data_IF_428627069548
#
_entry.id   IF_428627069548
#
_cell.length_a   1.000
_cell.length_b   1.000
_cell.length_c   1.000
_cell.angle_alpha   90.00
_cell.angle_beta   90.00
_cell.angle_gamma   90.00
#
_symmetry.space_group_name_H-M   'P 1'
#
loop_
_entity.id
_entity.type
_entity.pdbx_description
1 polymer ?
#
# COMPACT_ATOMS: atom_id res chain seq x y z
N UNK A 1 5.92 -3.72 14.65
CA UNK A 1 6.99 -3.74 14.33
C UNK A 1 7.02 -4.71 13.10
N UNK A 2 7.09 -4.04 12.12
CA UNK A 2 7.35 -4.96 10.41
C UNK A 2 7.99 -5.66 10.56
N UNK A 3 7.87 -6.79 9.90
CA UNK A 3 9.25 -8.00 9.80
C UNK A 3 9.89 -7.79 8.96
N UNK A 4 9.85 -6.87 8.12
CA UNK A 4 10.22 -6.32 6.83
C UNK A 4 11.33 -5.42 7.14
N UNK A 5 10.52 -4.71 7.89
CA UNK A 5 11.74 -2.91 8.74
C UNK A 5 12.87 -3.72 8.93
N UNK A 6 12.66 -4.91 10.02
CA UNK A 6 13.95 -5.57 10.72
C UNK A 6 14.47 -6.26 9.38
N UNK A 7 13.97 -6.93 8.37
CA UNK A 7 15.28 -7.23 7.56
C UNK A 7 15.80 -6.91 6.67
N UNK A 8 15.36 -5.59 6.46
CA UNK A 8 15.91 -4.25 5.66
C UNK A 8 17.00 -3.65 6.43
N UNK A 9 16.71 -3.60 7.64
CA UNK A 9 17.83 -3.05 8.77
C UNK A 9 19.22 -4.01 8.51
N UNK A 10 19.49 -5.08 8.93
CA UNK A 10 20.15 -6.18 8.82
C UNK A 10 20.44 -6.25 7.21
N UNK A 11 20.03 -6.52 6.36
CA UNK A 11 20.57 -6.52 4.87
C UNK A 11 21.15 -5.06 4.15
N UNK A 12 21.18 -4.21 5.43
CA UNK A 12 21.73 -3.34 4.36
C UNK A 12 21.02 -2.23 3.17
N UNK A 13 19.37 -2.91 3.72
CA UNK A 13 18.84 -2.20 2.30
C UNK A 13 18.15 -0.90 2.54
N UNK A 14 18.06 -0.07 1.71
CA UNK A 14 18.03 2.01 1.68
C UNK A 14 16.55 1.60 2.10
N UNK A 15 15.45 0.37 2.20
CA UNK A 15 14.27 0.88 2.08
C UNK A 15 13.50 1.23 3.46
N UNK A 16 14.33 1.46 4.75
CA UNK A 16 13.67 2.18 5.70
C UNK A 16 13.91 3.36 5.65
N UNK A 17 15.03 4.07 5.09
CA UNK A 17 15.50 5.48 5.13
C UNK A 17 14.73 5.87 3.78
N UNK A 18 14.07 5.44 2.91
CA UNK A 18 13.16 5.42 1.90
C UNK A 18 11.41 5.84 2.45
N UNK A 19 11.13 5.13 3.74
CA UNK A 19 10.15 4.82 4.23
C UNK A 19 9.81 5.90 5.27
N UNK A 20 10.95 6.10 6.05
CA UNK A 20 11.27 7.71 7.22
C UNK A 20 11.01 9.09 6.05
N UNK A 21 11.29 8.78 5.26
CA UNK A 21 11.24 10.09 4.25
C UNK A 21 9.35 10.10 3.65
N UNK A 22 9.21 8.69 3.20
CA UNK A 22 7.53 8.82 2.88
C UNK A 22 7.09 9.43 4.36
N UNK A 23 7.23 8.75 5.74
CA UNK A 23 6.01 9.03 6.73
C UNK A 23 6.67 11.03 7.23
N UNK A 24 7.75 11.06 7.24
CA UNK A 24 7.71 12.50 7.49
C UNK A 24 7.34 13.91 6.42
N UNK A 25 7.05 13.05 5.03
CA UNK A 25 6.29 13.98 4.22
C UNK A 25 4.96 13.78 4.21
N UNK A 26 4.41 12.66 4.64
CA UNK A 26 3.23 12.22 5.24
C UNK A 26 2.78 13.16 6.11
N UNK A 27 3.36 13.52 7.30
CA UNK A 27 3.91 14.24 8.26
C UNK A 27 2.81 15.73 8.23
N UNK A 28 4.31 16.29 7.16
CA UNK A 28 3.88 17.43 6.83
C UNK A 28 2.77 17.82 5.90
N UNK A 29 2.24 16.50 5.01
CA UNK A 29 0.96 16.97 4.08
C UNK A 29 -0.05 17.28 5.31
N UNK A 30 -0.01 15.97 6.05
CA UNK A 30 -1.12 16.23 7.76
C UNK A 30 -1.41 17.77 8.39
N UNK A 31 -0.47 17.99 8.31
CA UNK A 31 -0.06 19.05 9.05
C UNK A 31 -0.91 20.66 8.06
N UNK A 32 -0.17 20.59 6.73
CA UNK A 32 -1.15 21.46 5.40
C UNK A 32 -2.34 20.95 5.76
N UNK A 33 -3.00 19.88 5.38
CA UNK A 33 -4.20 19.66 5.69
C UNK A 33 -5.08 20.07 6.73
N UNK A 34 -4.43 20.55 8.07
CA UNK A 34 -5.40 21.16 8.61
C UNK A 34 -5.36 22.42 9.45
N UNK A 35 -4.59 23.00 8.15
CA UNK A 35 -4.40 24.41 8.75
C UNK A 35 -5.19 25.00 7.25
N UNK A 36 -6.19 26.05 7.68
CA UNK A 36 -6.41 26.16 5.94
C UNK A 36 -5.46 27.90 5.58
N UNK A 37 -4.73 27.65 5.78
CA UNK A 37 -3.61 28.56 5.40
C UNK A 37 -2.92 28.25 4.33
N UNK A 38 -2.10 28.70 3.22
CA UNK A 38 -1.36 28.37 2.29
C UNK A 38 0.26 28.29 3.08
N UNK A 39 0.44 27.15 3.73
CA UNK A 39 1.69 27.36 4.18
C UNK A 39 2.52 26.72 3.28
N UNK A 40 3.21 27.55 2.99
CA UNK A 40 4.22 27.04 1.51
C UNK A 40 5.23 26.48 1.72
N UNK A 41 5.90 26.56 3.12
CA UNK A 41 7.03 26.10 3.48
C UNK A 41 6.29 24.63 3.84
N UNK A 42 5.75 24.10 4.56
CA UNK A 42 5.18 22.77 4.71
C UNK A 42 5.07 21.87 4.10
N UNK A 43 4.47 22.39 2.53
CA UNK A 43 3.63 22.03 1.20
C UNK A 43 5.43 21.82 0.56
N UNK A 44 5.64 22.46 0.23
CA UNK A 44 7.04 22.62 0.34
C UNK A 44 8.35 21.30 0.84
N UNK A 45 7.71 21.06 1.94
CA UNK A 45 8.76 20.09 2.47
C UNK A 45 8.40 18.62 2.52
N UNK A 46 7.14 18.68 2.61
CA UNK A 46 6.44 17.35 2.02
C UNK A 46 6.58 17.28 0.76
N UNK A 47 6.67 17.89 -0.46
CA UNK A 47 7.55 17.76 -1.99
C UNK A 47 8.83 17.14 -1.64
N UNK A 48 9.56 17.90 -1.06
CA UNK A 48 10.96 17.64 -0.71
C UNK A 48 11.32 15.70 0.24
N UNK A 49 10.57 16.18 0.82
CA UNK A 49 10.64 14.84 1.21
C UNK A 49 10.29 13.25 0.85
N UNK A 50 9.55 13.59 -0.12
CA UNK A 50 8.96 12.66 -1.22
C UNK A 50 9.91 12.19 -2.46
N UNK A 51 10.35 13.72 -2.86
CA UNK A 51 11.24 13.42 -3.37
C UNK A 51 12.63 12.57 -3.00
N UNK A 52 13.06 13.05 -2.11
CA UNK A 52 14.42 12.34 -1.21
C UNK A 52 13.61 11.19 -1.22
N UNK A 53 12.53 10.84 -0.46
CA UNK A 53 12.11 9.54 -1.08
C UNK A 53 12.26 8.52 -2.15
N UNK A 54 11.64 9.30 -3.40
CA UNK A 54 12.10 8.75 -4.61
C UNK A 54 13.53 8.25 -5.39
N UNK A 55 14.57 9.17 -4.93
CA UNK A 55 15.46 8.52 -5.10
C UNK A 55 16.11 7.71 -4.53
N UNK A 56 15.66 7.10 -3.37
CA UNK A 56 15.94 5.79 -3.13
C UNK A 56 15.11 5.03 -3.32
N UNK A 57 13.77 4.98 -3.73
CA UNK A 57 13.16 3.98 -4.24
C UNK A 57 11.90 4.50 -5.26
N UNK A 58 11.90 4.66 -6.73
CA UNK A 58 11.40 5.15 -7.27
C UNK A 58 10.13 5.17 -7.34
N UNK A 59 9.59 4.17 -6.74
CA UNK A 59 7.90 3.97 -6.82
C UNK A 59 7.31 4.65 -5.50
N UNK A 60 7.81 5.26 -5.00
CA UNK A 60 7.49 6.45 -3.84
C UNK A 60 6.70 7.92 -4.58
N UNK A 61 7.14 7.63 -5.77
CA UNK A 61 6.65 9.24 -6.50
C UNK A 61 5.41 9.16 -6.98
N UNK A 62 4.37 8.01 -6.68
CA UNK A 62 3.50 8.03 -7.16
C UNK A 62 2.44 8.76 -6.16
N UNK A 63 3.03 8.84 -4.59
CA UNK A 63 2.43 9.60 -3.76
C UNK A 63 2.17 11.07 -3.91
N UNK A 64 3.29 11.55 -4.78
CA UNK A 64 2.98 12.93 -5.50
C UNK A 64 0.99 13.45 -5.99
N UNK A 65 1.21 12.02 -7.11
CA UNK A 65 -0.03 12.71 -7.42
C UNK A 65 -1.16 12.63 -6.63
N UNK A 66 -1.29 11.65 -5.69
CA UNK A 66 -2.40 12.14 -4.25
C UNK A 66 -2.40 13.44 -3.66
N UNK A 67 -1.00 13.92 -3.27
CA UNK A 67 -0.97 15.09 -3.27
C UNK A 67 -1.18 16.03 -3.93
N UNK A 68 -0.59 15.88 -4.94
CA UNK A 68 -1.37 17.18 -6.15
C UNK A 68 -2.90 17.44 -6.38
N UNK A 69 -3.62 15.88 -6.36
CA UNK A 69 -4.78 16.04 -6.03
C UNK A 69 -5.87 16.62 -4.67
N UNK A 70 -4.58 16.30 -3.26
CA UNK A 70 -5.70 17.00 -2.54
C UNK A 70 -5.79 17.99 -2.30
N UNK A 71 -4.17 18.91 -2.74
CA UNK A 71 -3.71 20.38 -2.34
C UNK A 71 -4.54 21.07 -4.21
N UNK A 72 -4.68 20.67 -4.72
CA UNK A 72 -4.88 21.67 -6.03
C UNK A 72 -6.18 22.33 -5.79
N UNK A 73 -7.35 22.06 -4.88
CA UNK A 73 -8.00 23.54 -4.48
C UNK A 73 -7.84 24.14 -3.54
N UNK A 74 -6.82 23.69 -2.75
CA UNK A 74 -6.15 24.49 -1.23
C UNK A 74 -5.08 25.62 -1.43
N UNK A 75 -4.28 25.32 -2.98
CA UNK A 75 -3.32 26.19 -2.67
C UNK A 75 -3.78 26.87 -4.47
N UNK A 76 -2.81 28.24 -4.30
CA UNK A 76 -3.04 29.11 -5.10
C UNK A 76 -2.14 28.77 -6.28
N UNK A 77 -2.32 28.90 -7.43
CA UNK A 77 -2.03 28.86 -9.07
C UNK A 77 -0.41 29.19 -9.26
N UNK A 78 -0.14 30.21 -8.41
CA UNK A 78 1.33 30.60 -7.88
C UNK A 78 2.16 29.93 -7.37
N UNK A 79 1.51 29.50 -6.40
CA UNK A 79 1.96 28.10 -4.67
C UNK A 79 2.79 27.08 -5.76
N UNK A 80 1.17 26.72 -6.63
CA UNK A 80 1.21 25.24 -7.29
C UNK A 80 2.25 25.19 -8.51
N UNK A 81 2.93 26.10 -9.50
CA UNK A 81 4.02 26.47 -10.27
C UNK A 81 5.25 26.53 -9.69
N UNK A 82 5.29 27.17 -8.85
CA UNK A 82 6.46 27.26 -7.88
C UNK A 82 7.06 25.79 -7.43
N UNK A 83 6.28 25.34 -6.88
CA UNK A 83 6.41 23.70 -6.45
C UNK A 83 6.55 22.55 -7.72
N UNK A 84 5.58 22.96 -8.73
CA UNK A 84 5.91 22.05 -10.26
C UNK A 84 7.73 22.34 -10.75
N UNK A 85 7.69 23.40 -10.62
CA UNK A 85 9.15 24.10 -11.59
C UNK A 85 10.45 23.42 -10.20
N UNK A 86 10.00 23.62 -8.95
CA UNK A 86 10.92 23.19 -8.52
C UNK A 86 11.07 20.97 -8.13
N UNK A 87 10.27 20.64 -8.42
CA UNK A 87 10.35 19.49 -8.16
C UNK A 87 10.87 18.66 -9.64
N UNK A 88 10.43 19.59 -10.66
CA UNK A 88 11.38 19.38 -11.85
C UNK A 88 12.66 19.53 -11.54
N UNK A 89 13.18 20.81 -11.17
CA UNK A 89 14.66 20.72 -11.33
C UNK A 89 15.25 19.88 -10.16
N UNK A 90 14.44 19.33 -9.29
CA UNK A 90 15.01 18.23 -8.44
C UNK A 90 15.25 17.19 -8.94
N UNK A 91 14.33 17.18 -9.67
CA UNK A 91 14.04 15.03 -10.87
C UNK A 91 14.69 15.26 -11.50
N UNK A 92 15.49 16.55 -12.51
CA UNK A 92 16.68 16.15 -13.16
C UNK A 92 17.60 15.29 -13.09
N UNK A 93 18.93 15.16 -12.10
CA UNK A 93 19.23 14.26 -11.89
C UNK A 93 18.74 13.15 -12.07
N UNK A 94 17.37 12.56 -11.40
CA UNK A 94 16.87 11.16 -11.78
C UNK A 94 16.22 10.78 -13.08
N UNK A 95 16.20 11.61 -14.09
CA UNK A 95 15.89 11.78 -15.53
C UNK A 95 17.30 11.14 -16.07
N UNK A 96 18.02 11.96 -15.65
CA UNK A 96 19.20 11.80 -16.79
C UNK A 96 20.13 10.40 -16.16
N UNK A 97 20.04 10.39 -14.83
CA UNK A 97 20.27 8.76 -14.18
C UNK A 97 19.75 7.70 -15.46
N UNK A 98 17.99 7.65 -15.05
CA UNK A 98 17.47 6.77 -15.59
C UNK A 98 17.41 6.60 -17.05
N UNK A 99 17.61 7.72 -17.77
CA UNK A 99 17.63 7.80 -19.20
C UNK A 99 18.98 7.39 -19.74
N UNK A 100 20.34 7.46 -18.64
CA UNK A 100 21.47 6.93 -19.18
C UNK A 100 21.36 5.09 -18.96
N UNK A 101 20.78 4.74 -17.86
CA UNK A 101 20.69 3.20 -17.17
C UNK A 101 19.49 3.01 -18.50
N UNK A 102 18.74 3.37 -18.61
CA UNK A 102 17.64 2.36 -20.11
C UNK A 102 18.39 2.32 -21.27
N UNK A 103 19.46 3.34 -21.58
CA UNK A 103 20.31 3.23 -23.02
C UNK A 103 21.31 2.55 -22.52
N UNK A 104 22.29 2.06 -21.61
CA UNK A 104 23.02 1.46 -21.21
C UNK A 104 22.29 0.11 -21.23
N UNK A 105 21.77 0.01 -20.83
CA UNK A 105 20.73 -1.79 -19.91
C UNK A 105 19.41 -1.65 -20.40
N UNK A 106 19.18 -1.50 -21.44
CA UNK A 106 18.04 -1.89 -22.54
C UNK A 106 17.68 -3.25 -22.19
N UNK A 107 18.15 -3.72 -22.52
CA UNK A 107 18.22 -5.65 -21.87
C UNK A 107 17.24 -5.78 -20.72
N UNK A 108 18.24 -5.02 -19.73
CA UNK A 108 17.69 -5.50 -18.34
C UNK A 108 16.83 -4.46 -17.84
N UNK A 109 16.58 -3.62 -18.36
CA UNK A 109 15.73 -2.77 -17.53
C UNK A 109 14.21 -2.92 -18.88
N UNK A 110 14.17 -3.76 -19.71
CA UNK A 110 12.88 -4.41 -20.51
C UNK A 110 12.45 -6.08 -19.75
N UNK A 111 13.42 -6.64 -19.23
CA UNK A 111 13.37 -8.10 -19.14
C UNK A 111 12.77 -8.16 -17.88
N UNK A 112 12.00 -7.29 -17.16
CA UNK A 112 11.54 -7.11 -15.94
C UNK A 112 10.15 -6.64 -16.22
N UNK A 113 10.24 -6.01 -17.27
CA UNK A 113 8.78 -5.56 -17.67
C UNK A 113 7.68 -6.64 -18.42
N UNK A 114 7.77 -7.92 -18.22
CA UNK A 114 6.73 -8.66 -18.60
C UNK A 114 5.61 -7.93 -18.41
N UNK A 115 4.42 -8.44 -19.52
CA UNK A 115 3.13 -8.01 -18.97
C UNK A 115 2.97 -8.68 -17.60
N UNK A 116 2.74 -7.45 -16.52
CA UNK A 116 2.47 -7.73 -15.29
C UNK A 116 1.15 -8.33 -15.35
N UNK A 117 0.73 -9.44 -14.74
CA UNK A 117 -0.18 -10.26 -14.34
C UNK A 117 -1.21 -9.57 -13.55
N UNK A 118 -2.43 -8.65 -14.46
CA UNK A 118 -2.95 -7.79 -13.20
C UNK A 118 -3.63 -8.66 -12.38
N UNK A 119 -4.48 -9.50 -12.61
CA UNK A 119 -5.25 -10.28 -12.05
C UNK A 119 -5.10 -10.82 -10.88
N UNK A 120 -3.46 -11.45 -10.95
CA UNK A 120 -2.87 -12.16 -9.67
C UNK A 120 -2.23 -10.79 -9.02
N UNK A 121 -1.77 -9.64 -9.32
CA UNK A 121 -1.65 -8.47 -8.48
C UNK A 121 -2.83 -7.88 -8.07
N UNK A 122 -3.76 -7.76 -8.16
CA UNK A 122 -5.05 -7.50 -7.88
C UNK A 122 -5.23 -8.54 -6.57
N UNK A 123 -5.60 -10.00 -6.44
CA UNK A 123 -5.50 -10.76 -5.47
C UNK A 123 -4.44 -10.86 -4.28
N UNK A 124 -3.19 -10.70 -5.08
CA UNK A 124 -2.11 -10.32 -3.63
C UNK A 124 -2.35 -9.06 -3.24
N UNK A 125 -2.43 -8.10 -3.93
CA UNK A 125 -2.76 -6.75 -3.49
C UNK A 125 -4.42 -6.97 -2.18
N UNK A 126 -5.23 -7.48 -2.44
CA UNK A 126 -6.37 -8.07 -1.38
C UNK A 126 -5.98 -8.60 -0.61
N UNK A 127 -5.27 -9.91 -0.57
CA UNK A 127 -5.03 -10.93 0.43
C UNK A 127 -3.69 -9.76 1.34
N UNK A 128 -3.07 -9.50 0.77
CA UNK A 128 -2.06 -8.38 1.75
C UNK A 128 -2.64 -7.12 2.53
N UNK A 129 -3.68 -6.82 1.92
CA UNK A 129 -4.76 -5.97 2.77
C UNK A 129 -5.23 -6.22 3.74
N UNK A 130 -6.18 -7.48 3.73
CA UNK A 130 -6.45 -8.41 5.20
C UNK A 130 -5.65 -8.65 6.12
N UNK A 131 -4.43 -9.20 5.21
CA UNK A 131 -2.95 -9.49 6.39
C UNK A 131 -2.85 -8.40 7.32
N UNK A 132 -2.18 -7.22 6.64
CA UNK A 132 -2.19 -6.24 7.18
C UNK A 132 -3.30 -5.51 8.02
N UNK A 133 -4.43 -5.82 7.69
CA UNK A 133 -5.65 -4.85 8.56
C UNK A 133 -6.22 -5.57 9.10
N UNK A 134 -6.06 -6.91 9.10
CA UNK A 134 -6.88 -7.92 9.84
C UNK A 134 -6.94 -7.61 11.69
N UNK A 135 -5.76 -7.70 12.35
CA UNK A 135 -5.31 -7.48 13.98
C UNK A 135 -5.99 -6.03 14.27
N UNK A 136 -6.29 -5.23 13.56
CA UNK A 136 -7.03 -3.99 13.85
C UNK A 136 -8.66 -3.79 13.57
N UNK A 137 -9.23 -4.73 12.95
CA UNK A 137 -10.77 -5.15 12.01
C UNK A 137 -11.18 -6.14 13.20
N UNK A 138 -10.28 -6.23 14.07
CA UNK A 138 -11.09 -7.27 15.22
C UNK A 138 -11.30 -6.53 16.33
N UNK A 139 -10.48 -5.12 16.42
CA UNK A 139 -10.44 -4.50 17.86
C UNK A 139 -12.05 -3.39 17.77
N UNK A 140 -13.34 -4.10 16.33
CA UNK A 140 -13.75 -2.96 16.09
C UNK A 140 -15.05 -3.45 17.01
N UNK A 141 -15.49 -2.98 18.10
CA UNK A 141 -16.36 -3.42 19.08
C UNK A 141 -17.88 -3.54 18.33
N UNK A 142 -18.16 -2.48 17.50
CA UNK A 142 -19.13 -1.61 17.15
C UNK A 142 -20.02 -3.00 15.93
N UNK A 143 -20.63 -4.26 16.07
CA UNK A 143 -21.05 -4.84 15.12
C UNK A 143 -22.17 -4.04 14.57
N UNK A 144 -22.81 -3.09 14.55
CA UNK A 144 -24.13 -2.64 14.06
C UNK A 144 -23.54 -1.80 13.05
N UNK A 145 -22.25 -0.99 13.37
CA UNK A 145 -22.00 0.27 12.04
C UNK A 145 -21.29 -1.68 11.17
N UNK A 146 -20.77 -2.01 11.25
CA UNK A 146 -20.24 -3.19 10.02
C UNK A 146 -21.52 -3.86 9.58
N UNK A 147 -22.90 -4.05 10.44
CA UNK A 147 -24.08 -4.16 9.66
C UNK A 147 -24.53 -3.15 8.83
N UNK A 148 -24.27 -1.79 9.18
CA UNK A 148 -25.12 -0.79 8.57
C UNK A 148 -24.43 -0.99 6.93
N UNK A 149 -22.89 -0.77 7.14
CA UNK A 149 -21.87 -0.66 6.18
C UNK A 149 -22.41 -1.82 5.00
N UNK A 150 -22.16 -2.92 5.58
CA UNK A 150 -22.53 -4.14 4.85
C UNK A 150 -24.11 -3.60 4.11
N UNK A 151 -25.19 -3.44 4.96
CA UNK A 151 -25.95 -2.99 3.95
C UNK A 151 -26.28 -2.02 2.86
N UNK A 152 -25.21 -1.23 3.28
CA UNK A 152 -25.63 0.14 2.02
C UNK A 152 -24.68 -0.42 1.23
N UNK A 153 -23.66 -0.94 1.28
CA UNK A 153 -22.67 -1.86 -0.16
C UNK A 153 -23.28 -3.12 -0.34
N UNK A 154 -24.32 -3.63 -0.27
CA UNK A 154 -25.07 -5.36 -0.49
C UNK A 154 -24.57 -5.38 -2.14
N UNK A 155 -24.85 -4.55 -2.53
CA UNK A 155 -25.20 -4.68 -4.46
C UNK A 155 -23.36 -4.91 -4.76
N UNK A 156 -22.50 -4.26 -3.98
CA UNK A 156 -21.27 -4.05 -4.25
C UNK A 156 -20.49 -5.93 -4.22
N UNK A 157 -21.00 -6.10 -2.78
CA UNK A 157 -20.84 -7.14 -1.87
C UNK A 157 -20.89 -8.23 -3.41
N UNK A 158 -22.32 -8.51 -3.44
CA UNK A 158 -22.80 -9.25 -4.51
C UNK A 158 -22.23 -9.23 -6.16
N UNK A 159 -22.05 -7.83 -6.89
CA UNK A 159 -21.20 -8.06 -8.02
C UNK A 159 -19.82 -8.37 -7.61
N UNK A 160 -18.67 -8.48 -6.56
CA UNK A 160 -17.39 -8.51 -6.36
C UNK A 160 -17.69 -10.70 -6.13
N UNK A 161 -18.24 -10.70 -5.40
CA UNK A 161 -18.71 -12.17 -5.25
C UNK A 161 -18.74 -13.29 -6.92
N UNK A 162 -19.67 -12.30 -7.24
CA UNK A 162 -19.96 -13.32 -8.83
C UNK A 162 -18.72 -12.76 -9.82
N UNK A 163 -17.87 -11.73 -9.29
CA UNK A 163 -16.87 -11.46 -10.47
C UNK A 163 -15.69 -12.36 -10.04
N UNK A 164 -15.15 -12.74 -8.41
CA UNK A 164 -14.39 -13.63 -7.84
C UNK A 164 -14.76 -15.02 -8.13
N UNK A 165 -16.07 -15.75 -8.39
CA UNK A 165 -16.69 -16.63 -8.90
C UNK A 165 -15.68 -16.89 -10.61
N UNK A 166 -16.24 -15.72 -11.08
CA UNK A 166 -15.72 -15.68 -12.68
C UNK A 166 -14.20 -16.01 -12.52
N UNK A 167 -13.40 -15.24 -11.54
CA UNK A 167 -11.94 -15.38 -11.55
C UNK A 167 -11.68 -17.23 -11.32
N UNK A 168 -12.17 -17.59 -10.46
CA UNK A 168 -11.85 -18.97 -10.02
C UNK A 168 -12.29 -20.08 -11.06
N UNK A 169 -12.91 -19.91 -12.26
CA UNK A 169 -13.45 -20.54 -13.35
C UNK A 169 -12.65 -20.46 -14.01
N UNK A 170 -12.22 -19.16 -14.49
CA UNK A 170 -11.57 -18.39 -15.96
C UNK A 170 -10.22 -17.88 -15.70
N UNK A 171 -9.53 -17.86 -14.24
CA UNK A 171 -8.54 -17.71 -14.26
C UNK A 171 -7.52 -18.65 -13.59
N UNK A 172 -6.16 -18.96 -14.49
CA UNK A 172 -5.00 -19.60 -14.41
C UNK A 172 -4.13 -18.81 -13.57
N UNK A 173 -3.98 -18.93 -12.10
CA UNK A 173 -2.66 -19.07 -11.33
C UNK A 173 -1.38 -18.91 -11.69
N UNK A 174 -0.58 -17.80 -12.12
CA UNK A 174 0.78 -18.54 -12.30
C UNK A 174 1.44 -18.76 -11.56
N UNK A 175 2.10 -20.50 -11.61
CA UNK A 175 2.92 -20.62 -10.50
C UNK A 175 4.73 -20.36 -10.60
N UNK A 176 4.49 -19.26 -9.49
CA UNK A 176 5.70 -18.61 -9.52
C UNK A 176 6.60 -18.74 -8.12
N UNK A 177 7.37 -19.01 -8.17
CA UNK A 177 8.44 -19.52 -7.36
C UNK A 177 8.71 -18.06 -6.18
N UNK A 178 8.58 -17.16 -6.76
CA UNK A 178 9.12 -16.10 -5.93
C UNK A 178 7.86 -15.00 -5.49
N UNK A 179 7.88 -14.27 -4.60
CA UNK A 179 6.81 -13.16 -4.41
C UNK A 179 5.26 -13.45 -3.93
N UNK A 180 4.39 -12.65 -4.02
CA UNK A 180 2.82 -13.14 -3.83
C UNK A 180 2.43 -13.20 -2.31
N UNK A 181 3.15 -12.67 -1.65
CA UNK A 181 3.51 -12.49 -0.39
C UNK A 181 3.19 -14.10 0.86
N UNK A 182 2.74 -13.91 2.18
CA UNK A 182 2.35 -14.86 2.60
C UNK A 182 1.14 -16.16 2.18
N UNK A 183 -0.02 -14.82 1.97
CA UNK A 183 -0.96 -15.77 1.73
C UNK A 183 -1.00 -16.80 0.04
N UNK A 184 0.09 -16.32 -0.23
CA UNK A 184 0.05 -17.16 -1.85
C UNK A 184 1.07 -18.14 -1.43
N UNK A 185 2.16 -17.85 -0.66
CA UNK A 185 2.80 -19.38 -0.09
C UNK A 185 2.13 -19.79 0.15
N UNK A 186 1.33 -19.98 1.49
CA UNK A 186 0.29 -20.51 2.01
C UNK A 186 -0.39 -21.73 0.93
N UNK A 187 -0.91 -20.55 -0.43
CA UNK A 187 -1.53 -21.20 -1.05
C UNK A 187 -0.83 -22.49 -2.02
N UNK A 188 0.59 -22.01 -1.97
CA UNK A 188 1.39 -22.80 -3.02
C UNK A 188 1.74 -23.92 -1.52
N UNK A 189 1.84 -23.89 -0.91
CA UNK A 189 1.46 -24.86 0.06
C UNK A 189 0.69 -26.17 0.63
N UNK A 190 -0.33 -25.78 0.43
CA UNK A 190 -2.11 -26.07 0.50
C UNK A 190 -2.55 -26.98 -0.73
N UNK A 191 -1.37 -26.12 -2.04
CA UNK A 191 -2.11 -26.55 -3.37
C UNK A 191 -3.52 -26.34 -3.73
N UNK A 192 -4.10 -25.25 -3.27
CA UNK A 192 -5.43 -24.59 -3.20
C UNK A 192 -6.00 -23.16 -3.12
N UNK A 193 -6.35 -23.49 -5.11
CA UNK A 193 -6.55 -21.89 -5.58
C UNK A 193 -7.74 -21.49 -5.06
N UNK A 194 -8.86 -22.43 -4.45
CA UNK A 194 -10.17 -21.99 -3.88
C UNK A 194 -9.39 -20.93 -2.69
N UNK A 195 -8.94 -21.77 -1.80
CA UNK A 195 -7.74 -21.00 -0.60
C UNK A 195 -7.89 -19.43 -0.83
N UNK A 196 -6.62 -19.03 -1.97
CA UNK A 196 -6.04 -17.43 -2.02
C UNK A 196 -7.44 -17.00 -2.59
N UNK A 197 -8.04 -17.16 -3.82
CA UNK A 197 -9.17 -16.06 -4.20
C UNK A 197 -10.06 -16.57 -2.97
N UNK A 198 -10.45 -17.09 -2.02
CA UNK A 198 -11.51 -16.71 -0.90
C UNK A 198 -10.41 -15.67 0.19
N UNK A 199 -9.22 -15.54 0.41
CA UNK A 199 -8.30 -14.90 1.01
C UNK A 199 -8.58 -13.39 0.44
N UNK A 200 -8.44 -13.67 -0.51
CA UNK A 200 -8.30 -11.85 -1.66
C UNK A 200 -9.70 -11.84 -1.58
N UNK A 201 -11.07 -12.22 -1.92
CA UNK A 201 -12.04 -12.10 -1.62
C UNK A 201 -12.79 -11.18 -0.34
N UNK A 202 -11.93 -11.73 0.95
CA UNK A 202 -12.48 -11.35 2.42
C UNK A 202 -11.51 -10.06 2.63
N UNK A 203 -10.70 -10.33 1.47
CA UNK A 203 -9.41 -9.15 1.34
C UNK A 203 -10.32 -7.74 1.48
N UNK A 204 -11.15 -7.65 -0.20
CA UNK A 204 -11.87 -6.58 -0.44
C UNK A 204 -12.60 -6.63 0.09
N UNK A 205 -13.28 -7.48 0.38
CA UNK A 205 -14.64 -6.71 1.79
C UNK A 205 -14.40 -6.49 2.71
N UNK A 206 -13.08 -6.67 3.14
CA UNK A 206 -12.48 -5.45 4.18
C UNK A 206 -12.44 -4.25 3.72
N UNK A 207 -11.92 -3.79 2.48
CA UNK A 207 -11.90 -2.86 2.23
C UNK A 207 -13.35 -2.05 2.47
N UNK A 208 -14.12 -2.64 1.53
CA UNK A 208 -15.79 -2.38 1.66
C UNK A 208 -15.88 -1.50 2.72
N UNK A 209 -15.59 -2.56 4.19
CA UNK A 209 -16.18 -2.39 5.40
C UNK A 209 -15.27 -1.58 6.24
N UNK A 210 -14.22 -1.42 5.70
CA UNK A 210 -13.35 -0.24 6.80
C UNK A 210 -12.97 1.00 6.60
N UNK A 211 -13.23 1.18 4.81
CA UNK A 211 -12.49 2.05 3.91
C UNK A 211 -14.23 3.14 3.80
N UNK A 212 -14.05 4.41 3.58
CA UNK A 212 -15.34 5.29 3.32
C UNK A 212 -15.11 4.93 1.86
N UNK A 213 -15.73 4.79 0.84
CA UNK A 213 -15.98 4.58 -0.73
C UNK A 213 -15.89 5.93 -0.65
N UNK A 214 -15.53 6.89 -0.55
CA UNK A 214 -15.20 8.29 -1.15
C UNK A 214 -13.79 8.71 -2.11
N UNK A 215 -14.17 9.42 -3.10
CA UNK A 215 -13.56 9.35 -4.02
C UNK A 215 -11.76 9.75 -3.93
N UNK A 216 -11.51 10.24 -2.90
CA UNK A 216 -10.05 10.16 -2.49
C UNK A 216 -9.71 8.97 -1.73
N UNK A 217 -10.17 8.50 -1.21
CA UNK A 217 -10.19 6.86 -0.54
C UNK A 217 -9.89 6.27 -1.94
N UNK A 218 -10.82 6.52 -2.62
CA UNK A 218 -10.87 5.39 -4.21
C UNK A 218 -9.31 5.33 -4.80
N UNK A 219 -8.93 6.94 -5.09
CA UNK A 219 -7.45 7.39 -5.49
C UNK A 219 -6.22 6.78 -4.87
N UNK A 220 -6.40 6.80 -3.70
CA UNK A 220 -5.23 6.47 -2.49
C UNK A 220 -5.19 4.88 -2.72
N UNK A 221 -6.32 4.15 -3.08
CA UNK A 221 -6.34 2.41 -2.85
C UNK A 221 -5.90 2.38 -4.39
N UNK A 222 -5.91 3.11 -5.43
CA UNK A 222 -6.10 2.91 -6.94
C UNK A 222 -4.20 3.22 -7.01
N UNK A 223 -3.59 4.62 -6.62
CA UNK A 223 -2.83 5.00 -6.55
C UNK A 223 -1.33 3.72 -5.47
N UNK A 224 -2.11 3.08 -4.43
CA UNK A 224 -1.30 2.16 -3.53
C UNK A 224 -0.80 0.96 -4.23
N UNK A 225 -2.23 0.53 -5.54
CA UNK A 225 -2.26 -0.99 -5.94
C UNK A 225 -1.11 -0.76 -6.90
N UNK A 226 -1.20 0.80 -7.73
CA UNK A 226 -0.15 1.33 -9.30
C UNK A 226 1.11 1.35 -8.22
N UNK A 227 1.07 1.53 -7.48
CA UNK A 227 2.48 1.96 -7.01
C UNK A 227 3.68 0.65 -7.10
N UNK A 228 3.13 -0.27 -7.56
CA UNK A 228 3.97 -1.57 -7.95
C UNK A 228 4.00 -2.02 -9.23
N UNK A 229 4.18 -1.55 -10.03
CA UNK A 229 3.97 -1.99 -11.39
C UNK A 229 4.66 -3.21 -11.62
N UNK A 230 5.17 -4.00 -11.17
CA UNK A 230 6.30 -5.24 -11.44
C UNK A 230 5.17 -5.89 -11.72
N UNK A 231 5.82 -7.43 -12.17
CA UNK A 231 5.73 -8.83 -12.77
C UNK A 231 5.18 -9.02 -11.74
N UNK A 232 5.93 -9.03 -10.75
CA UNK A 232 5.85 -9.57 -9.17
C UNK A 232 6.41 -9.23 -8.13
N UNK A 233 4.71 -9.37 -7.40
CA UNK A 233 4.55 -8.21 -6.24
C UNK A 233 5.01 -8.88 -4.99
N UNK A 234 6.10 -8.41 -4.05
CA UNK A 234 6.95 -8.75 -3.05
C UNK A 234 6.31 -8.45 -1.99
N UNK A 235 5.75 -8.60 -1.07
CA UNK A 235 5.46 -8.28 0.54
C UNK A 235 6.45 -6.88 0.98
N UNK A 236 7.00 -7.40 0.87
CA UNK A 236 8.34 -6.35 1.78
C UNK A 236 7.78 -5.00 1.21
N UNK A 237 7.66 -5.05 -0.50
CA UNK A 237 7.30 -3.31 -0.79
C UNK A 237 5.95 -2.99 -0.39
N UNK A 238 4.93 -3.51 0.17
CA UNK A 238 3.98 -3.13 0.72
C UNK A 238 4.23 -2.73 2.83
N UNK A 239 4.71 -3.53 2.70
CA UNK A 239 5.45 -3.24 4.29
C UNK A 239 5.99 -2.07 4.59
N UNK A 240 6.19 -1.19 5.67
CA UNK A 240 5.00 -1.14 6.05
C UNK A 240 4.41 0.04 5.30
N UNK A 241 4.26 0.51 4.66
CA UNK A 241 3.85 1.52 3.60
C UNK A 241 2.17 1.58 3.54
N UNK A 242 1.75 0.26 3.70
CA UNK A 242 0.04 -0.16 3.51
C UNK A 242 -0.45 0.63 4.66
N UNK A 243 0.56 0.32 5.95
CA UNK A 243 -0.26 0.44 6.93
C UNK A 243 -0.14 2.25 7.14
N UNK A 244 1.19 2.60 6.97
CA UNK A 244 1.47 4.21 7.21
C UNK A 244 -0.01 5.14 6.65
N UNK A 245 -0.02 4.51 5.01
CA UNK A 245 -1.09 5.21 4.54
C UNK A 245 -2.80 4.52 4.73
N UNK A 246 -2.33 3.79 5.24
CA UNK A 246 -3.86 3.63 5.30
C UNK A 246 -4.42 3.93 7.05
N UNK A 247 -3.14 4.38 7.32
CA UNK A 247 -3.60 5.48 9.22
C UNK A 247 -3.72 6.95 9.05
N UNK A 248 -3.08 7.29 7.87
CA UNK A 248 -2.50 8.47 7.38
C UNK A 248 -3.68 9.64 6.40
N UNK A 249 -3.73 8.72 5.16
CA UNK A 249 -4.20 9.27 4.30
C UNK A 249 -5.77 8.56 3.94
N UNK A 250 -5.77 7.86 4.33
CA UNK A 250 -7.22 6.84 4.24
C UNK A 250 -8.21 7.28 4.90
N UNK A 251 -9.33 7.81 4.84
CA UNK A 251 -10.89 7.95 5.51
C UNK A 251 -11.26 7.00 5.82
N UNK A 252 -11.53 6.40 7.54
CA UNK A 252 -12.23 5.44 7.71
C UNK A 252 -12.83 6.02 9.12
N UNK A 253 -13.87 6.07 9.43
CA UNK A 253 -14.66 6.40 10.74
C UNK A 253 -14.66 5.27 11.51
N UNK A 254 -14.77 4.45 10.75
CA UNK A 254 -14.90 3.05 11.99
C UNK A 254 -13.53 2.80 12.26
N UNK A 255 -12.32 3.02 11.91
CA UNK A 255 -10.91 3.14 12.35
C UNK A 255 -10.59 4.32 13.23
N UNK A 256 -10.96 5.61 13.07
CA UNK A 256 -11.10 6.61 13.69
C UNK A 256 -11.29 7.19 14.78
N UNK A 257 -12.94 6.93 14.78
CA UNK A 257 -13.93 6.77 15.94
C UNK A 257 -13.27 5.77 17.25
N UNK A 258 -12.99 4.60 16.96
CA UNK A 258 -12.88 3.27 17.56
C UNK A 258 -12.05 2.55 18.14
N UNK A 259 -10.83 2.33 17.36
CA UNK A 259 -9.66 2.07 17.49
C UNK A 259 -9.01 3.46 18.82
N UNK A 260 -9.53 3.13 19.88
CA UNK A 260 -9.03 3.24 21.46
C UNK A 260 -7.89 2.51 22.10
N UNK A 261 -6.56 2.77 21.23
CA UNK A 261 -5.35 2.03 21.57
C UNK A 261 -5.25 1.66 22.96
N UNK A 262 -5.97 0.71 23.50
CA UNK A 262 -5.95 0.00 24.79
C UNK A 262 -4.75 -0.39 24.74
N UNK A 263 -4.01 -0.52 25.81
CA UNK A 263 -2.56 -1.29 26.09
C UNK A 263 -2.79 -2.92 25.56
N UNK A 264 -4.12 -3.49 25.67
CA UNK A 264 -4.31 -4.57 25.49
C UNK A 264 -4.49 -4.96 24.34
N UNK A 265 -5.08 -4.27 23.24
CA UNK A 265 -5.19 -4.28 21.71
C UNK A 265 -3.65 -4.42 20.98
N UNK A 266 -2.58 -3.46 21.86
CA UNK A 266 -1.70 -3.65 20.90
C UNK A 266 -0.69 -4.74 20.96
N UNK A 267 -1.18 -5.57 22.33
CA UNK A 267 -0.15 -6.44 22.28
C UNK A 267 -0.89 -7.17 21.38
N UNK A 268 -2.01 -7.78 21.55
CA UNK A 268 -2.48 -8.50 19.84
C UNK A 268 -1.99 -7.94 18.46
N UNK A 269 -2.62 -6.67 18.20
CA UNK A 269 -1.37 -6.85 17.08
C UNK A 269 -0.04 -6.94 17.06
N UNK A 270 0.46 -7.05 18.31
CA UNK A 270 2.36 -7.52 18.56
C UNK A 270 2.24 -9.10 18.38
N UNK A 271 1.68 -9.23 18.85
CA UNK A 271 1.25 -11.17 18.86
C UNK A 271 1.25 -12.01 17.50
N UNK A 272 0.55 -11.19 17.33
CA UNK A 272 0.05 -11.29 15.43
C UNK A 272 0.90 -11.35 14.37
N UNK A 273 1.46 -9.91 14.76
CA UNK A 273 2.81 -9.54 13.35
C UNK A 273 3.98 -10.99 14.54
N UNK A 274 3.98 -11.24 15.64
CA UNK A 274 5.15 -11.84 16.20
C UNK A 274 5.23 -12.87 15.76
N UNK A 275 3.68 -13.77 15.88
CA UNK A 275 3.84 -14.61 15.15
C UNK A 275 3.58 -15.16 13.46
N UNK A 276 3.76 -14.07 13.01
CA UNK A 276 4.25 -13.99 11.43
C UNK A 276 5.60 -14.21 11.30
N UNK A 277 6.83 -13.32 12.24
CA UNK A 277 7.71 -12.54 12.20
C UNK A 277 8.31 -14.56 12.52
N UNK A 278 8.08 -15.36 13.65
CA UNK A 278 8.60 -17.07 13.91
C UNK A 278 7.95 -17.78 12.54
N UNK A 279 7.31 -17.82 11.90
CA UNK A 279 6.64 -18.04 11.11
C UNK A 279 7.10 -18.66 9.99
N UNK A 280 7.41 -17.09 9.62
CA UNK A 280 8.11 -16.85 8.14
C UNK A 280 9.80 -17.04 8.54
N UNK A 281 10.87 -17.33 9.38
CA UNK A 281 12.06 -17.76 10.05
C UNK A 281 12.02 -18.91 9.60
N UNK A 282 10.77 -19.50 10.26
CA UNK A 282 11.22 -21.31 10.32
C UNK A 282 10.49 -22.01 8.47
N UNK A 283 10.10 -21.05 7.65
CA UNK A 283 9.56 -21.57 6.56
C UNK A 283 11.10 -20.96 5.83
N UNK A 284 11.98 -20.08 5.98
CA UNK A 284 13.13 -19.80 5.34
C UNK A 284 14.46 -20.64 5.71
N UNK A 285 13.80 -21.06 6.55
CA UNK A 285 14.94 -22.44 7.34
C UNK A 285 15.01 -23.54 6.91
N UNK A 286 14.01 -23.56 6.27
CA UNK A 286 13.59 -25.25 5.73
C UNK A 286 13.12 -25.32 4.20
N UNK A 287 13.62 -24.38 3.68
CA UNK A 287 13.49 -24.13 2.39
C UNK A 287 15.24 -23.83 2.06
#
# INVERSE_FOLDING_TARGET
LSPYIRSSAVWATNDNLGILFVALSISKFLTCKHIQKDNFKNIFLCFFYLIIAAYIRQYYIIIILAYIFFLYRNISIKSFFYLAFFSLILSIPALIYTYYFILTNFDYATSGFTSPDLIFNLLTFFSMYLFYILPFFFQLKNLKVIKDRFNDNKFCFILITIIFIMIYFFYDQPNMPFGGGINYKIYQLLDSKVFFILISLVGIFLILLTVNLNYNNLLMLILLFFMFPFSIIYQKYYDPIMIIIFFSLIQSDLIYEKIKFKKINMYLVFTYFFIFLIGSNIYYLNT
#
